data_IF_818907134215
#
_entry.id   IF_818907134215
#
_cell.length_a   1.000
_cell.length_b   1.000
_cell.length_c   1.000
_cell.angle_alpha   90.00
_cell.angle_beta   90.00
_cell.angle_gamma   90.00
#
_symmetry.space_group_name_H-M   'P 1'
#
loop_
_entity.id
_entity.type
_entity.pdbx_description
1 polymer ?
#
# COMPACT_ATOMS: atom_id res chain seq x y z
N UNK A 1 -2.97 7.49 -23.77
CA UNK A 1 -2.91 6.85 -22.41
C UNK A 1 -1.85 7.25 -21.92
N UNK A 2 -2.33 7.52 -20.24
CA UNK A 2 -1.12 8.54 -19.10
C UNK A 2 -1.22 9.97 -19.25
N UNK A 3 -2.11 10.91 -19.78
CA UNK A 3 -2.72 11.95 -19.60
C UNK A 3 -3.87 12.39 -18.87
N UNK A 4 -4.41 13.65 -18.41
CA UNK A 4 -4.87 13.43 -17.48
C UNK A 4 -6.49 13.41 -17.74
N UNK A 5 -7.19 13.42 -19.11
CA UNK A 5 -8.24 12.93 -19.30
C UNK A 5 -8.51 11.64 -19.28
N UNK A 6 -7.39 10.53 -19.71
CA UNK A 6 -7.44 9.17 -19.53
C UNK A 6 -7.50 8.59 -17.81
N UNK A 7 -6.50 9.59 -16.95
CA UNK A 7 -6.82 9.36 -15.76
C UNK A 7 -8.14 9.18 -14.95
N UNK A 8 -8.49 10.38 -14.95
CA UNK A 8 -10.19 11.06 -14.94
C UNK A 8 -10.80 10.18 -15.38
N UNK A 9 -11.19 9.77 -16.76
CA UNK A 9 -11.60 8.67 -17.24
C UNK A 9 -11.81 7.53 -15.88
N UNK A 10 -10.38 6.84 -16.26
CA UNK A 10 -10.28 5.49 -15.42
C UNK A 10 -10.97 5.84 -13.71
N UNK A 11 -10.27 7.05 -13.13
CA UNK A 11 -11.28 6.69 -11.83
C UNK A 11 -13.01 7.02 -11.49
N UNK A 12 -13.09 7.69 -12.94
CA UNK A 12 -15.02 7.60 -12.98
C UNK A 12 -15.22 6.24 -13.02
N UNK A 13 -15.07 5.46 -14.39
CA UNK A 13 -15.43 4.11 -14.22
C UNK A 13 -15.19 3.52 -13.27
N UNK A 14 -13.91 3.43 -12.24
CA UNK A 14 -13.57 2.82 -10.83
C UNK A 14 -15.32 3.36 -10.27
N UNK A 15 -15.50 4.64 -9.99
CA UNK A 15 -16.44 5.29 -9.10
C UNK A 15 -17.77 4.60 -9.40
N UNK A 16 -18.13 4.43 -10.97
CA UNK A 16 -19.56 4.06 -11.55
C UNK A 16 -19.56 2.68 -11.29
N UNK A 17 -18.51 2.40 -11.17
CA UNK A 17 -18.64 0.89 -10.75
C UNK A 17 -18.99 0.33 -8.70
N UNK A 18 -18.72 1.38 -8.11
CA UNK A 18 -18.62 1.45 -6.79
C UNK A 18 -17.58 0.45 -6.12
N UNK A 19 -16.48 0.39 -7.08
CA UNK A 19 -14.77 -0.15 -6.64
C UNK A 19 -13.82 1.17 -6.11
N UNK A 20 -14.30 2.17 -5.75
CA UNK A 20 -13.35 2.81 -5.49
C UNK A 20 -13.00 3.14 -3.44
N UNK A 21 -13.75 2.15 -3.17
CA UNK A 21 -13.57 2.26 -1.65
C UNK A 21 -13.05 0.19 -1.45
N UNK A 22 -11.88 0.28 -0.51
CA UNK A 22 -11.29 -1.18 -0.23
C UNK A 22 -11.26 -0.85 1.47
N UNK A 23 -10.15 -0.87 1.76
CA UNK A 23 -9.95 -0.18 3.40
C UNK A 23 -10.14 0.75 3.64
N UNK A 24 -9.75 1.97 2.68
CA UNK A 24 -9.84 3.29 2.85
C UNK A 24 -10.67 3.95 1.41
N UNK A 25 -11.63 4.55 1.25
CA UNK A 25 -11.95 5.27 0.14
C UNK A 25 -11.15 5.91 -0.60
N UNK A 26 -11.41 6.36 -1.97
CA UNK A 26 -10.22 7.24 -2.53
C UNK A 26 -10.16 8.29 -1.68
N UNK A 27 -11.52 9.08 -1.62
CA UNK A 27 -11.83 10.25 -0.83
C UNK A 27 -11.04 10.07 0.50
N UNK A 28 -11.03 9.45 1.54
CA UNK A 28 -10.04 9.19 2.23
C UNK A 28 -8.25 9.13 2.14
N UNK A 29 -8.26 8.49 0.91
CA UNK A 29 -6.67 8.26 0.81
C UNK A 29 -6.26 10.21 0.19
N UNK A 30 -7.23 10.72 -0.55
CA UNK A 30 -7.03 12.06 -1.08
C UNK A 30 -7.03 12.80 0.04
N UNK A 31 -7.86 12.48 1.18
CA UNK A 31 -7.67 13.62 2.32
C UNK A 31 -6.77 13.38 3.12
N UNK A 32 -6.53 12.27 3.45
CA UNK A 32 -4.89 11.49 4.12
C UNK A 32 -3.69 12.01 3.46
N UNK A 33 -3.50 12.36 2.14
CA UNK A 33 -1.94 12.64 1.27
C UNK A 33 -2.41 14.20 1.35
N UNK A 34 -3.51 15.14 1.52
CA UNK A 34 -3.55 16.93 1.58
C UNK A 34 -3.43 17.48 3.16
N UNK A 35 -3.85 16.17 4.10
CA UNK A 35 -3.70 16.61 5.70
C UNK A 35 -3.23 15.56 5.93
N UNK A 36 -1.87 15.16 6.09
CA UNK A 36 -1.45 13.81 6.93
C UNK A 36 -1.50 14.39 8.49
N UNK A 37 -2.30 13.44 9.41
CA UNK A 37 -2.40 13.57 10.54
C UNK A 37 -1.66 12.34 11.57
N UNK A 38 -1.05 13.09 12.91
CA UNK A 38 -0.89 11.79 13.46
C UNK A 38 -1.59 10.87 13.98
N UNK A 39 -1.25 9.17 13.78
CA UNK A 39 -1.72 7.89 13.93
C UNK A 39 -1.49 7.68 15.73
N UNK A 40 -2.76 7.32 16.31
CA UNK A 40 -2.78 7.12 17.70
C UNK A 40 -1.77 5.66 17.37
N UNK A 41 -1.16 5.06 18.68
CA UNK A 41 -0.49 3.86 18.56
C UNK A 41 -1.34 2.92 17.87
N UNK A 42 -2.77 2.59 18.54
CA UNK A 42 -3.36 1.63 18.19
C UNK A 42 -3.65 1.67 16.61
N UNK A 43 -3.89 2.81 16.01
CA UNK A 43 -4.20 2.92 14.42
C UNK A 43 -2.80 2.59 13.75
N UNK A 44 -1.72 3.07 14.50
CA UNK A 44 -0.67 2.67 13.52
C UNK A 44 -0.67 1.77 13.50
N UNK A 45 -0.78 0.23 14.55
CA UNK A 45 -0.20 -1.02 15.31
C UNK A 45 -1.47 -1.71 14.06
N UNK A 46 -2.58 -1.16 13.62
CA UNK A 46 -3.71 -1.72 12.92
C UNK A 46 -3.50 -1.72 11.24
N UNK A 47 -2.92 -0.35 10.96
CA UNK A 47 -2.28 -0.39 9.79
C UNK A 47 -1.38 -1.29 9.46
N UNK A 48 -0.20 -1.60 10.57
CA UNK A 48 0.33 -2.67 10.01
C UNK A 48 -0.37 -3.80 9.66
N UNK A 49 -0.95 -4.17 10.57
CA UNK A 49 -2.05 -5.52 10.71
C UNK A 49 -2.15 -5.83 9.63
N UNK A 50 -2.76 -4.40 8.88
CA UNK A 50 -3.93 -4.36 7.60
C UNK A 50 -3.03 -5.06 6.74
N UNK A 51 -1.42 -4.35 6.32
CA UNK A 51 -0.75 -4.66 5.28
C UNK A 51 -0.03 -5.92 5.48
N UNK A 52 0.65 -6.29 6.62
CA UNK A 52 1.14 -7.98 6.94
C UNK A 52 -0.12 -8.91 6.01
N UNK A 53 -1.58 -8.32 6.59
CA UNK A 53 -2.28 -9.69 6.31
C UNK A 53 -2.52 -9.48 4.67
N UNK A 54 -2.52 -8.38 4.51
CA UNK A 54 -2.97 -8.13 2.84
C UNK A 54 -2.09 -8.86 1.68
N UNK A 55 -0.61 -8.85 2.26
CA UNK A 55 0.37 -9.68 1.32
C UNK A 55 0.45 -11.13 1.20
N UNK A 56 0.18 -11.30 -0.38
CA UNK A 56 -0.62 -12.20 -0.96
C UNK A 56 -1.96 -13.04 -0.50
N UNK A 57 -2.71 -12.51 -0.54
CA UNK A 57 -4.22 -12.85 -0.43
C UNK A 57 -4.92 -11.53 -1.40
N UNK A 58 -5.99 -11.88 -1.32
CA UNK A 58 -7.12 -11.07 -2.12
C UNK A 58 -7.59 -9.93 -1.21
N UNK A 59 -7.89 -8.76 -1.17
CA UNK A 59 -8.19 -7.75 -0.29
C UNK A 59 -9.52 -8.25 0.15
N UNK A 60 -10.45 -8.22 -0.03
CA UNK A 60 -11.70 -8.90 0.56
C UNK A 60 -11.11 -9.89 1.60
N UNK A 61 -10.26 -10.98 1.05
CA UNK A 61 -9.95 -11.66 2.33
C UNK A 61 -9.19 -11.15 3.73
N UNK A 62 -8.26 -10.21 3.03
CA UNK A 62 -7.45 -9.55 4.27
C UNK A 62 -8.44 -8.65 4.99
N UNK A 63 -9.10 -7.66 4.28
CA UNK A 63 -9.81 -6.75 5.23
C UNK A 63 -10.92 -7.78 6.38
N UNK A 64 -11.04 -9.24 5.94
CA UNK A 64 -12.47 -9.41 6.71
C UNK A 64 -11.41 -10.30 8.11
N UNK A 65 -10.36 -11.00 7.68
CA UNK A 65 -9.32 -11.69 8.45
C UNK A 65 -8.92 -9.96 9.70
N UNK A 66 -8.19 -9.00 8.64
CA UNK A 66 -7.86 -7.56 9.97
C UNK A 66 -9.31 -7.29 10.55
N UNK A 67 -10.23 -7.57 10.30
CA UNK A 67 -11.55 -6.64 10.83
C UNK A 67 -11.35 -7.61 12.38
N UNK A 68 -11.39 -9.03 11.74
CA UNK A 68 -11.74 -10.12 13.51
C UNK A 68 -10.64 -9.71 14.05
N UNK A 69 -9.18 -9.95 13.77
CA UNK A 69 -7.78 -9.92 14.40
C UNK A 69 -7.93 -8.36 15.02
N UNK A 70 -8.03 -7.11 14.33
CA UNK A 70 -8.12 -5.84 15.88
C UNK A 70 -9.05 -5.63 16.24
N UNK A 71 -10.09 -6.32 16.14
CA UNK A 71 -11.55 -6.26 17.29
C UNK A 71 -10.56 -7.43 18.42
N UNK A 72 -10.28 -8.36 18.61
CA UNK A 72 -9.48 -8.89 19.41
C UNK A 72 -8.56 -8.49 20.21
N UNK A 73 -7.46 -7.56 19.40
CA UNK A 73 -6.03 -6.69 20.13
C UNK A 73 -6.91 -6.00 20.78
N UNK A 74 -7.77 -5.49 20.35
CA UNK A 74 -8.08 -3.72 20.81
C UNK A 74 -8.87 -4.55 22.17
N UNK A 75 -9.83 -5.30 22.84
CA UNK A 75 -10.46 -6.07 23.47
C UNK A 75 -9.63 -6.93 24.59
N UNK A 76 -8.41 -7.56 24.03
CA UNK A 76 -7.79 -8.79 24.90
C UNK A 76 -6.35 -8.61 24.76
N UNK A 77 -5.66 -7.54 23.79
CA UNK A 77 -4.29 -7.52 23.54
C UNK A 77 -3.78 -8.66 22.57
N UNK A 78 -2.26 -8.86 22.60
CA UNK A 78 -2.02 -9.69 22.03
C UNK A 78 -1.44 -11.20 22.79
N UNK A 79 -2.54 -12.13 22.27
CA UNK A 79 -2.65 -13.53 22.59
C UNK A 79 -2.43 -14.06 21.10
N UNK A 80 -1.11 -14.76 21.07
CA UNK A 80 -0.95 -15.42 20.09
C UNK A 80 -1.54 -16.79 19.61
N UNK A 81 -2.09 -17.38 20.56
CA UNK A 81 -2.17 -18.50 20.14
C UNK A 81 -3.77 -18.57 20.01
N UNK A 82 -4.54 -17.69 20.80
CA UNK A 82 -6.33 -16.89 20.20
C UNK A 82 -6.18 -16.48 18.57
N UNK A 83 -5.11 -15.43 18.27
CA UNK A 83 -4.69 -14.94 16.94
C UNK A 83 -4.54 -15.90 15.93
N UNK A 84 -3.84 -16.70 16.68
CA UNK A 84 -3.33 -18.14 15.50
C UNK A 84 -4.86 -18.83 15.10
N UNK A 85 -5.29 -19.00 16.24
CA UNK A 85 -6.86 -20.05 16.06
C UNK A 85 -7.55 -19.31 14.71
N UNK A 86 -7.70 -17.92 14.91
CA UNK A 86 -8.27 -17.05 13.77
C UNK A 86 -7.49 -16.53 12.21
N UNK A 87 -6.11 -17.16 12.49
CA UNK A 87 -5.77 -17.09 11.12
C UNK A 87 -4.17 -17.59 11.02
N UNK A 88 -4.61 -18.82 10.40
CA UNK A 88 -3.24 -20.22 10.26
C UNK A 88 -1.79 -19.65 9.77
N UNK A 89 -1.50 -18.55 9.84
CA UNK A 89 0.09 -18.23 9.39
C UNK A 89 0.98 -17.25 10.88
N UNK A 90 1.76 -18.52 10.88
CA UNK A 90 2.39 -17.73 11.92
C UNK A 90 3.62 -16.91 12.58
N UNK A 91 3.77 -16.87 11.16
CA UNK A 91 4.91 -16.09 10.89
C UNK A 91 4.28 -14.42 10.91
N UNK A 92 2.86 -14.23 10.12
CA UNK A 92 2.05 -12.99 10.02
C UNK A 92 2.09 -12.61 11.44
N UNK A 93 1.16 -13.95 12.13
CA UNK A 93 1.01 -13.21 13.61
C UNK A 93 2.16 -13.11 14.58
N UNK A 94 2.82 -13.67 14.13
CA UNK A 94 3.84 -13.71 15.23
C UNK A 94 4.45 -11.94 15.08
N UNK A 95 4.27 -11.30 13.68
CA UNK A 95 4.77 -10.12 13.48
C UNK A 95 3.59 -9.10 13.94
N UNK A 96 2.31 -9.31 14.15
CA UNK A 96 1.18 -8.37 14.53
C UNK A 96 1.53 -8.34 15.82
N UNK A 97 1.52 -9.60 16.52
CA UNK A 97 1.79 -9.25 18.39
C UNK A 97 3.24 -8.42 18.82
N UNK A 98 4.32 -8.42 18.10
CA UNK A 98 5.78 -8.15 18.23
C UNK A 98 5.44 -6.81 17.89
N UNK A 99 4.21 -6.09 16.79
CA UNK A 99 3.90 -4.68 16.92
C UNK A 99 3.05 -4.21 17.79
N UNK A 100 1.96 -5.12 17.75
CA UNK A 100 1.03 -4.45 18.66
C UNK A 100 1.63 -4.61 20.29
N UNK A 101 2.51 -5.33 20.86
CA UNK A 101 3.38 -5.27 22.05
C UNK A 101 3.98 -3.96 22.48
N UNK A 102 4.78 -3.58 21.24
CA UNK A 102 5.32 -2.46 20.81
C UNK A 102 5.24 -0.85 20.23
N UNK A 103 3.96 -1.35 19.93
CA UNK A 103 3.25 0.05 19.44
C UNK A 103 3.47 1.62 19.64
N UNK A 104 3.61 1.87 21.09
CA UNK A 104 4.04 2.93 21.72
C UNK A 104 5.14 3.57 21.61
N UNK A 105 5.89 2.76 21.44
CA UNK A 105 7.54 3.06 20.82
C UNK A 105 7.65 3.01 19.70
N UNK A 106 7.26 2.08 18.49
CA UNK A 106 7.27 2.24 17.41
C UNK A 106 6.17 3.08 16.80
N UNK A 107 5.46 3.64 17.31
CA UNK A 107 4.29 4.89 16.67
C UNK A 107 5.21 5.81 17.12
N UNK A 108 5.90 6.23 18.04
CA UNK A 108 6.69 7.49 18.44
C UNK A 108 8.42 7.36 18.03
N UNK A 109 8.90 6.63 17.79
CA UNK A 109 10.00 6.47 16.96
C UNK A 109 9.74 6.85 15.27
N UNK A 110 8.27 6.31 14.76
CA UNK A 110 8.23 6.71 13.53
C UNK A 110 7.88 8.60 13.34
N UNK A 111 6.78 8.80 14.45
CA UNK A 111 6.88 10.11 14.35
C UNK A 111 8.20 11.17 14.81
N UNK A 112 9.15 10.64 15.12
CA UNK A 112 10.41 11.53 15.53
C UNK A 112 11.02 11.39 13.93
N UNK A 113 11.09 10.20 12.58
CA UNK A 113 11.88 10.97 11.85
C UNK A 113 11.13 11.80 10.87
N UNK A 114 12.17 12.38 10.81
CA UNK A 114 11.90 13.78 9.25
C UNK A 114 11.59 13.22 8.06
N UNK A 115 12.90 12.95 7.62
CA UNK A 115 13.12 12.25 6.00
C UNK A 115 12.28 11.25 5.65
N UNK A 116 11.58 10.58 4.68
CA UNK A 116 10.47 10.24 3.88
C UNK A 116 11.53 8.55 3.85
N UNK A 117 12.75 8.82 3.50
CA UNK A 117 13.68 7.60 2.78
C UNK A 117 14.00 6.79 4.22
N UNK A 118 14.28 7.83 5.62
CA UNK A 118 14.42 7.19 6.77
C UNK A 118 13.53 6.46 7.18
N UNK A 119 12.09 6.98 7.17
CA UNK A 119 10.85 6.39 7.75
C UNK A 119 10.12 5.09 7.10
N UNK A 120 10.79 4.80 5.40
CA UNK A 120 10.67 3.93 4.66
C UNK A 120 11.61 3.02 5.11
N UNK A 121 12.73 3.16 5.13
CA UNK A 121 14.09 2.49 6.16
C UNK A 121 13.31 2.02 7.33
N UNK A 122 12.98 2.63 8.34
CA UNK A 122 12.63 2.33 9.26
C UNK A 122 11.41 0.83 9.19
N UNK A 123 9.92 1.40 8.88
CA UNK A 123 9.20 0.83 8.32
C UNK A 123 9.43 -0.78 7.73
N UNK A 124 10.65 -0.72 6.87
CA UNK A 124 11.36 -2.17 6.14
C UNK A 124 11.75 -2.92 7.04
N UNK A 125 12.18 -2.39 8.50
CA UNK A 125 13.23 -3.47 9.29
C UNK A 125 12.32 -3.87 10.49
N UNK A 126 10.45 -3.24 10.35
CA UNK A 126 9.27 -3.91 10.99
C UNK A 126 9.53 -5.35 10.78
N UNK A 127 9.38 -6.32 11.64
CA UNK A 127 8.52 -7.65 11.42
C UNK A 127 7.79 -7.96 10.07
N UNK A 128 7.50 -8.79 9.50
CA UNK A 128 7.05 -9.60 8.13
C UNK A 128 6.50 -7.68 6.82
N UNK A 129 7.11 -6.95 7.22
CA UNK A 129 7.23 -5.91 6.22
C UNK A 129 8.22 -5.21 5.30
N UNK A 130 8.51 -5.75 4.56
CA UNK A 130 9.30 -5.52 3.52
C UNK A 130 9.33 -4.42 2.34
N UNK A 131 10.22 -4.24 1.86
CA UNK A 131 10.82 -2.52 0.81
C UNK A 131 9.03 -2.34 0.34
N UNK A 132 8.11 -3.56 -0.58
CA UNK A 132 7.30 -2.81 -0.91
C UNK A 132 5.76 -2.16 -0.17
N UNK A 133 5.71 -3.34 0.96
CA UNK A 133 5.41 -3.10 2.13
C UNK A 133 4.95 -1.85 2.90
N UNK A 134 6.14 -1.65 3.09
CA UNK A 134 6.83 -0.62 3.78
C UNK A 134 6.32 1.03 2.89
N UNK A 135 6.28 0.92 1.79
CA UNK A 135 5.61 1.72 0.82
C UNK A 135 3.91 2.18 0.84
N UNK A 136 3.40 0.77 0.72
CA UNK A 136 2.02 0.46 0.79
C UNK A 136 1.46 1.54 2.35
N UNK A 137 2.52 0.78 3.25
CA UNK A 137 1.99 1.18 5.05
C UNK A 137 2.45 2.88 4.96
N UNK A 138 3.43 3.08 4.32
CA UNK A 138 3.73 4.58 4.44
C UNK A 138 2.63 5.44 3.66
N UNK A 139 1.97 5.15 2.66
CA UNK A 139 0.85 5.96 1.74
C UNK A 139 -0.26 5.86 2.30
N UNK A 140 -0.64 4.49 3.21
CA UNK A 140 -2.09 4.45 3.85
C UNK A 140 -1.79 5.33 5.44
N UNK A 141 -0.65 6.18 6.07
CA UNK A 141 -0.03 6.64 6.85
C UNK A 141 -0.09 8.54 6.58
N UNK A 142 -0.46 8.66 4.67
CA UNK A 142 -0.60 9.83 4.60
C UNK A 142 0.84 10.21 3.86
N UNK A 143 1.81 9.82 3.46
CA UNK A 143 3.05 9.63 3.27
C UNK A 143 2.84 9.40 1.29
N UNK A 144 3.24 10.37 0.80
CA UNK A 144 2.94 10.68 -0.66
C UNK A 144 3.98 9.77 -1.28
N UNK A 145 3.79 8.29 -1.45
CA UNK A 145 4.68 7.74 -2.00
C UNK A 145 3.64 6.24 -3.02
N UNK A 146 4.93 6.10 -4.08
CA UNK A 146 4.52 4.61 -4.88
C UNK A 146 4.56 3.50 -3.89
N UNK A 147 3.55 2.46 -3.95
CA UNK A 147 3.69 1.29 -3.88
C UNK A 147 4.07 0.46 -4.86
N UNK A 148 5.37 0.05 -5.50
CA UNK A 148 5.79 -0.79 -6.41
C UNK A 148 5.41 -2.02 -6.52
N UNK A 149 4.17 -2.36 -6.73
CA UNK A 149 3.69 -3.63 -6.52
C UNK A 149 3.76 -4.26 -8.31
N UNK A 150 3.15 -5.39 -8.16
CA UNK A 150 3.48 -6.09 -9.84
C UNK A 150 2.53 -5.33 -10.88
N UNK A 151 1.71 -5.08 -10.61
CA UNK A 151 0.75 -3.51 -11.31
C UNK A 151 1.23 -2.40 -11.47
N UNK A 152 2.07 -1.89 -10.60
CA UNK A 152 2.45 -0.38 -11.06
C UNK A 152 3.80 -0.73 -11.82
N UNK A 153 4.93 -1.72 -11.38
CA UNK A 153 5.61 -2.45 -12.24
C UNK A 153 5.23 -2.80 -13.81
N UNK A 154 4.09 -3.48 -13.95
CA UNK A 154 4.04 -3.59 -15.66
C UNK A 154 3.33 -2.44 -16.41
N UNK A 155 2.58 -1.31 -15.41
CA UNK A 155 2.50 0.14 -16.10
C UNK A 155 3.62 0.84 -16.48
N UNK A 156 4.85 0.63 -15.07
CA UNK A 156 5.76 1.62 -15.78
C UNK A 156 6.96 0.73 -17.02
N UNK A 157 6.71 -0.58 -17.25
CA UNK A 157 7.29 -1.24 -18.69
C UNK A 157 6.39 -0.96 -19.89
N UNK A 158 4.98 -0.74 -19.38
CA UNK A 158 4.27 0.19 -20.83
C UNK A 158 4.69 1.04 -21.00
N UNK A 159 4.85 2.24 -20.02
CA UNK A 159 4.76 3.88 -20.15
C UNK A 159 6.20 3.96 -20.76
N UNK A 160 7.53 3.31 -20.06
CA UNK A 160 8.52 2.97 -20.74
C UNK A 160 8.80 2.25 -22.11
N UNK A 161 7.89 1.80 -22.67
CA UNK A 161 8.32 1.31 -23.94
C UNK A 161 9.00 0.25 -24.07
N UNK A 162 9.53 -0.16 -22.99
CA UNK A 162 10.56 -1.41 -23.13
C UNK A 162 10.19 -2.91 -22.60
N UNK A 163 9.22 -3.75 -23.46
CA UNK A 163 8.66 -5.25 -23.38
C UNK A 163 10.03 -5.99 -22.33
N UNK A 164 11.26 -5.67 -23.21
CA UNK A 164 12.10 -6.66 -22.62
C UNK A 164 12.08 -6.87 -20.87
N UNK A 165 11.75 -5.86 -20.12
CA UNK A 165 12.18 -5.41 -18.91
C UNK A 165 10.96 -6.40 -18.13
N UNK A 166 9.86 -6.84 -18.53
CA UNK A 166 8.64 -8.10 -18.72
C UNK A 166 9.16 -8.76 -17.39
N UNK A 167 10.60 -9.32 -17.95
CA UNK A 167 11.02 -10.36 -17.03
C UNK A 167 11.45 -10.36 -15.86
N UNK A 168 11.50 -9.32 -15.57
CA UNK A 168 12.15 -8.49 -14.22
C UNK A 168 11.13 -8.77 -13.18
N UNK A 169 9.68 -8.63 -13.42
CA UNK A 169 8.34 -8.05 -12.48
C UNK A 169 8.74 -9.48 -11.66
N UNK A 170 8.15 -8.65 -11.06
CA UNK A 170 7.86 -9.75 -9.56
C UNK A 170 9.08 -10.59 -9.26
N UNK A 171 10.22 -10.75 -9.42
CA UNK A 171 11.36 -11.28 -8.95
C UNK A 171 12.55 -11.16 -7.43
N UNK A 172 10.65 -10.96 -6.96
CA UNK A 172 11.59 -10.45 -5.41
C UNK A 172 12.62 -9.24 -5.36
N UNK A 173 12.98 -8.51 -6.32
CA UNK A 173 13.71 -7.10 -6.05
C UNK A 173 13.38 -6.03 -7.28
N UNK A 174 12.62 -4.97 -6.85
CA UNK A 174 12.15 -3.96 -7.89
C UNK A 174 13.30 -4.09 -8.61
N UNK A 175 13.41 -3.91 -10.32
CA UNK A 175 14.02 -3.46 -11.06
C UNK A 175 14.30 -2.23 -11.28
N UNK A 176 15.73 -1.37 -10.54
CA UNK A 176 15.99 0.00 -11.20
C UNK A 176 15.47 0.76 -12.41
N UNK A 177 15.68 -0.09 -13.28
CA UNK A 177 14.63 0.79 -15.00
C UNK A 177 13.40 0.67 -14.74
N UNK A 178 12.82 -0.48 -14.27
CA UNK A 178 11.14 -0.52 -14.43
C UNK A 178 10.68 0.80 -13.20
N UNK A 179 11.84 0.71 -12.03
CA UNK A 179 11.57 1.93 -10.99
C UNK A 179 11.42 3.08 -11.27
N UNK A 180 12.66 3.25 -12.28
CA UNK A 180 12.86 4.94 -12.84
C UNK A 180 11.78 5.05 -13.80
N UNK A 181 10.98 4.34 -14.41
CA UNK A 181 9.92 4.35 -15.53
C UNK A 181 8.58 4.35 -14.84
N UNK A 182 8.34 3.90 -13.87
CA UNK A 182 7.43 4.23 -12.71
C UNK A 182 7.69 5.59 -12.47
N UNK A 183 8.78 6.10 -12.11
CA UNK A 183 8.98 7.14 -11.34
C UNK A 183 8.18 8.78 -12.31
N UNK A 184 8.64 8.48 -13.25
CA UNK A 184 8.75 9.51 -14.87
C UNK A 184 7.28 9.08 -15.01
N UNK A 185 6.35 8.01 -15.03
CA UNK A 185 4.90 7.99 -15.01
C UNK A 185 4.32 8.98 -14.10
N UNK A 186 4.61 8.49 -12.69
CA UNK A 186 4.27 8.93 -11.77
C UNK A 186 4.20 11.15 -12.04
N UNK A 187 5.58 10.94 -11.84
CA UNK A 187 6.25 12.27 -11.97
C UNK A 187 5.20 13.14 -13.16
N UNK A 188 5.04 12.24 -14.20
CA UNK A 188 4.20 13.19 -15.39
C UNK A 188 2.63 13.11 -15.21
N UNK A 189 1.50 12.21 -14.52
CA UNK A 189 0.68 12.09 -14.18
C UNK A 189 0.06 13.10 -13.31
N UNK A 190 1.04 13.38 -12.36
CA UNK A 190 1.16 13.88 -11.10
C UNK A 190 1.17 15.48 -11.97
N UNK A 191 2.24 15.91 -12.54
CA UNK A 191 2.17 17.31 -13.37
C UNK A 191 1.01 17.75 -14.04
N UNK A 192 0.58 16.69 -15.13
CA UNK A 192 -0.53 16.70 -15.44
C UNK A 192 -2.08 16.73 -14.65
N UNK A 193 -2.22 16.51 -13.63
CA UNK A 193 -3.70 16.10 -12.89
C UNK A 193 -3.65 16.84 -11.80
N UNK A 194 -2.06 17.56 -11.39
CA UNK A 194 -2.18 18.35 -10.21
C UNK A 194 -2.79 17.49 -8.65
N UNK A 195 -2.35 16.07 -8.92
CA UNK A 195 -2.53 15.30 -7.81
C UNK A 195 -1.43 14.51 -6.86
N UNK A 196 -1.48 14.20 -5.97
CA UNK A 196 -0.50 13.65 -5.30
C UNK A 196 -0.18 11.85 -5.81
N UNK A 197 1.20 11.29 -5.98
CA UNK A 197 1.62 10.23 -6.21
C UNK A 197 0.68 9.21 -5.61
N UNK A 198 0.47 9.06 -4.50
CA UNK A 198 0.35 8.10 -3.66
C UNK A 198 -1.41 8.05 -4.09
N UNK A 199 -2.01 9.29 -4.46
CA UNK A 199 -3.78 8.87 -4.91
C UNK A 199 -3.75 8.21 -6.27
N UNK A 200 -2.59 9.02 -7.05
CA UNK A 200 -2.67 8.17 -7.96
C UNK A 200 -2.23 6.62 -8.61
N UNK A 201 -1.39 6.14 -7.46
CA UNK A 201 -1.02 4.71 -7.16
C UNK A 201 -2.38 3.68 -7.26
N UNK A 202 -3.08 4.48 -6.70
CA UNK A 202 -4.03 3.78 -5.80
C UNK A 202 -5.25 3.68 -6.88
N UNK A 203 -5.52 4.57 -7.83
CA UNK A 203 -6.19 4.72 -8.77
C UNK A 203 -5.91 3.73 -9.62
N UNK A 204 -4.55 4.22 -10.18
CA UNK A 204 -3.95 3.14 -11.26
C UNK A 204 -4.18 1.39 -10.95
N UNK A 205 -3.80 1.29 -9.64
CA UNK A 205 -3.77 -0.20 -9.00
C UNK A 205 -5.12 -0.76 -9.28
N UNK A 206 -6.05 0.08 -8.89
CA UNK A 206 -7.55 -0.84 -8.70
C UNK A 206 -7.95 -0.66 -10.13
N UNK A 207 -7.64 0.49 -10.96
CA UNK A 207 -7.94 0.44 -12.99
C UNK A 207 -7.45 -1.21 -13.47
N UNK A 208 -5.97 -1.23 -12.60
CA UNK A 208 -5.39 -2.83 -13.47
C UNK A 208 -6.15 -3.73 -12.86
N UNK A 209 -6.58 -4.09 -11.81
CA UNK A 209 -7.17 -5.29 -10.54
C UNK A 209 -8.73 -5.24 -11.15
N UNK A 210 -9.25 -4.43 -12.03
CA UNK A 210 -10.81 -4.67 -12.98
C UNK A 210 -10.33 -4.55 -14.02
N UNK A 211 -8.69 -4.96 -14.65
CA UNK A 211 -8.86 -5.11 -15.51
C UNK A 211 -9.05 -3.85 -16.45
N UNK A 212 -9.67 -2.60 -16.04
CA UNK A 212 -9.96 -1.27 -16.76
C UNK A 212 -8.37 -0.99 -17.44
N UNK A 213 -7.34 -1.42 -17.66
CA UNK A 213 -6.21 -0.96 -18.30
C UNK A 213 -5.33 -2.54 -18.12
N UNK A 214 -5.53 -2.83 -19.69
CA UNK A 214 -4.33 -4.40 -20.18
C UNK A 214 -3.09 -4.06 -20.38
N UNK A 215 -2.70 -4.76 -18.84
CA UNK A 215 -0.94 -4.51 -19.16
C UNK A 215 -0.69 -5.86 -19.32
N UNK A 216 -1.02 -6.50 -20.62
CA UNK A 216 -0.82 -7.74 -21.50
C UNK A 216 1.32 -7.38 -22.06
N UNK A 217 2.12 -7.52 -21.16
CA UNK A 217 3.59 -8.21 -21.69
C UNK A 217 3.59 -9.13 -20.79
#
# INVERSE_FOLDING_TARGET
>A
MFDANWFFDLEKQIRNLGADSDAQSFDEIRENLSHPRKLSPDEFADMCAYVILAGGFSQKTAKKIHAQITDYLHKNGADFDELFSMFHNKNKINAICEIWRNKNALCAEYYRIDSLDDKLKFLSHMPHIGKITANHLARNMGENVVKYDIWIQRLGVVYGGNSTLSQFIDNGKLNPEIKKSCDEMFAHLSCETGLPIGYIDVVLWKACQLGLIKTDI
#
